data_IF_675046523671
#
_entry.id   IF_675046523671
#
_cell.length_a   1.000
_cell.length_b   1.000
_cell.length_c   1.000
_cell.angle_alpha   90.00
_cell.angle_beta   90.00
_cell.angle_gamma   90.00
#
_symmetry.space_group_name_H-M   'P 1'
#
loop_
_entity.id
_entity.type
_entity.pdbx_description
1 polymer ?
#
# COMPACT_ATOMS: atom_id res chain seq x y z
N UNK A 1 1.71 12.44 9.09
CA UNK A 1 1.56 11.00 9.53
C UNK A 1 2.65 10.36 8.50
N UNK A 2 3.24 9.02 9.45
CA UNK A 2 4.52 8.27 8.51
C UNK A 2 3.52 6.84 8.14
N UNK A 3 3.51 6.90 7.37
CA UNK A 3 2.70 5.64 6.27
C UNK A 3 3.87 4.47 7.35
N UNK A 4 3.00 3.68 7.51
CA UNK A 4 3.27 2.20 8.40
C UNK A 4 3.19 1.28 7.51
N UNK A 5 3.75 0.50 6.96
CA UNK A 5 3.44 -0.91 6.06
C UNK A 5 3.68 -1.70 6.81
N UNK A 6 3.05 -2.61 7.76
CA UNK A 6 3.05 -3.68 8.79
C UNK A 6 1.78 -4.72 8.05
N UNK A 7 2.73 -5.69 8.47
CA UNK A 7 1.90 -6.73 7.70
C UNK A 7 0.96 -7.53 9.18
N UNK A 8 -0.08 -8.09 8.89
CA UNK A 8 -0.99 -8.48 10.34
C UNK A 8 -0.69 -9.15 11.16
N UNK A 9 0.59 -10.04 11.04
CA UNK A 9 1.61 -10.83 11.61
C UNK A 9 2.55 -9.79 12.33
N UNK A 10 2.88 -8.99 12.31
CA UNK A 10 3.84 -7.75 12.69
C UNK A 10 3.19 -7.18 13.25
N UNK A 11 2.21 -6.26 13.52
CA UNK A 11 0.91 -5.91 14.20
C UNK A 11 0.91 -6.53 15.25
N UNK A 12 0.40 -7.90 15.10
CA UNK A 12 0.38 -8.94 16.39
C UNK A 12 1.31 -8.93 17.24
N UNK A 13 2.67 -9.08 16.81
CA UNK A 13 4.00 -8.95 17.23
C UNK A 13 3.72 -7.98 18.13
N UNK A 14 3.82 -6.49 17.59
CA UNK A 14 3.22 -5.31 18.75
C UNK A 14 2.38 -5.01 19.94
N UNK A 15 1.21 -5.49 19.36
CA UNK A 15 0.50 -5.94 20.26
C UNK A 15 0.43 -6.92 21.61
N UNK A 16 1.18 -8.14 21.64
CA UNK A 16 1.78 -8.65 22.15
C UNK A 16 3.04 -7.68 22.91
N UNK A 17 3.64 -7.04 22.46
CA UNK A 17 4.96 -6.90 22.79
C UNK A 17 4.05 -5.39 23.67
N UNK A 18 3.26 -4.83 23.65
CA UNK A 18 2.41 -3.63 24.73
C UNK A 18 1.59 -4.64 25.90
N UNK A 19 1.36 -5.73 25.59
CA UNK A 19 0.68 -6.49 26.80
C UNK A 19 1.91 -7.00 27.68
N UNK A 20 2.76 -7.43 26.85
CA UNK A 20 3.59 -7.85 28.28
C UNK A 20 4.57 -6.53 28.76
N UNK A 21 4.97 -5.29 27.88
CA UNK A 21 5.01 -4.25 28.57
C UNK A 21 4.31 -4.19 30.15
N UNK A 22 2.76 -3.98 29.82
CA UNK A 22 2.02 -3.24 30.52
C UNK A 22 1.63 -4.46 32.20
N UNK A 23 1.84 -5.58 32.12
CA UNK A 23 2.43 -7.29 33.12
C UNK A 23 3.69 -7.01 33.30
N UNK A 24 4.74 -6.43 32.76
CA UNK A 24 6.22 -6.70 33.68
C UNK A 24 6.28 -5.86 34.74
N UNK A 25 5.39 -4.08 35.49
CA UNK A 25 5.65 -4.00 36.90
C UNK A 25 5.23 -4.90 37.72
N UNK A 26 4.21 -5.73 37.55
CA UNK A 26 3.88 -6.75 38.47
C UNK A 26 4.99 -7.85 38.60
N UNK A 27 5.28 -8.49 37.40
CA UNK A 27 6.16 -10.01 37.97
C UNK A 27 7.15 -9.37 37.99
N UNK A 28 7.96 -8.21 37.75
CA UNK A 28 9.45 -7.73 38.46
C UNK A 28 8.94 -7.28 40.41
N UNK A 29 7.99 -6.91 40.64
CA UNK A 29 8.01 -6.33 41.64
C UNK A 29 7.18 -7.43 42.57
N UNK A 30 6.99 -9.06 41.82
CA UNK A 30 6.94 -10.50 42.49
C UNK A 30 8.06 -10.89 42.82
N UNK A 31 8.97 -11.01 41.77
CA UNK A 31 10.54 -11.63 41.19
C UNK A 31 11.10 -10.92 42.78
N UNK A 32 11.53 -10.02 42.65
CA UNK A 32 11.95 -8.76 43.54
C UNK A 32 11.66 -9.45 44.84
N UNK A 33 10.45 -9.56 45.46
CA UNK A 33 9.75 -9.74 46.97
C UNK A 33 9.87 -10.83 47.28
N UNK A 34 10.03 -12.21 46.12
CA UNK A 34 10.41 -13.43 46.17
C UNK A 34 11.57 -13.92 46.73
N UNK A 35 12.62 -13.06 45.81
CA UNK A 35 14.35 -13.20 46.29
C UNK A 35 14.19 -12.79 47.57
N UNK A 36 13.61 -11.05 48.05
CA UNK A 36 14.11 -10.98 49.38
C UNK A 36 13.49 -11.59 50.34
N UNK A 37 12.41 -12.60 50.21
CA UNK A 37 11.71 -13.37 51.48
C UNK A 37 12.98 -14.35 51.52
N UNK A 38 12.98 -15.12 50.35
CA UNK A 38 14.36 -15.83 50.23
C UNK A 38 15.87 -15.64 50.69
N UNK A 39 15.86 -14.35 51.14
CA UNK A 39 16.78 -14.08 51.87
C UNK A 39 16.47 -13.82 53.55
N UNK A 40 15.60 -14.03 53.77
CA UNK A 40 15.17 -13.38 55.02
C UNK A 40 14.44 -12.09 55.46
N UNK A 41 14.63 -11.60 54.31
CA UNK A 41 13.50 -10.14 54.30
C UNK A 41 12.43 -10.43 54.97
N UNK A 42 11.72 -9.32 55.66
CA UNK A 42 10.48 -9.08 56.23
C UNK A 42 9.76 -7.88 55.46
N UNK A 43 8.08 -8.35 55.02
CA UNK A 43 7.47 -6.98 54.45
C UNK A 43 7.77 -7.13 53.08
N UNK A 44 6.56 -6.45 52.32
CA UNK A 44 6.92 -6.20 50.82
C UNK A 44 7.35 -5.12 50.82
N UNK A 45 8.21 -5.20 49.28
CA UNK A 45 8.83 -3.93 48.53
C UNK A 45 7.95 -3.41 47.95
N UNK A 46 7.39 -1.77 48.08
CA UNK A 46 6.90 -1.56 47.20
C UNK A 46 7.25 -0.84 46.20
N UNK A 47 7.46 -1.43 44.97
CA UNK A 47 7.47 -0.70 43.58
C UNK A 47 7.52 -0.56 42.93
N UNK A 48 6.18 -1.21 42.26
CA UNK A 48 4.76 -1.24 41.60
C UNK A 48 4.66 0.39 40.78
N UNK A 49 4.76 1.28 41.41
CA UNK A 49 4.14 2.96 40.87
C UNK A 49 5.01 2.96 40.47
N UNK A 50 6.32 3.19 40.75
CA UNK A 50 7.49 3.47 40.10
C UNK A 50 8.15 2.98 38.64
N UNK A 51 7.66 1.60 38.64
CA UNK A 51 7.99 0.64 37.32
C UNK A 51 6.67 0.75 36.84
N UNK A 52 5.67 1.25 36.79
CA UNK A 52 4.26 1.49 36.57
C UNK A 52 4.80 2.84 35.63
N UNK A 53 5.22 3.93 36.64
CA UNK A 53 5.75 5.01 35.75
C UNK A 53 6.91 4.92 34.46
N UNK A 54 7.70 3.92 34.56
CA UNK A 54 9.03 3.42 33.97
C UNK A 54 8.32 3.09 32.36
N UNK A 55 7.76 2.20 32.49
CA UNK A 55 7.26 1.17 31.32
C UNK A 55 5.85 2.23 31.22
N UNK A 56 5.46 3.06 31.28
CA UNK A 56 4.32 3.58 31.07
C UNK A 56 4.41 4.94 30.31
N UNK A 57 5.62 5.21 30.35
CA UNK A 57 5.68 6.26 29.14
C UNK A 57 5.82 5.50 27.34
N UNK A 58 6.83 4.45 27.49
CA UNK A 58 6.96 3.69 26.46
C UNK A 58 6.01 2.76 26.08
N UNK A 59 5.31 2.38 27.19
CA UNK A 59 3.46 1.09 26.87
C UNK A 59 2.07 2.09 26.33
N UNK A 60 2.74 3.85 26.45
CA UNK A 60 1.67 5.05 25.74
C UNK A 60 2.19 5.11 24.27
N UNK A 61 3.46 5.38 24.30
CA UNK A 61 3.96 6.00 22.90
C UNK A 61 3.54 4.39 21.60
N UNK A 62 3.86 3.04 22.11
CA UNK A 62 3.75 1.76 21.63
C UNK A 62 2.10 1.66 20.98
N UNK A 63 1.40 2.35 22.33
CA UNK A 63 -0.15 2.02 22.13
C UNK A 63 -0.75 2.92 21.13
N UNK A 64 -0.03 4.48 20.82
CA UNK A 64 -0.20 5.33 20.04
C UNK A 64 -0.04 4.86 18.27
N UNK A 65 1.33 3.91 18.40
CA UNK A 65 1.65 3.93 17.43
C UNK A 65 0.81 2.79 16.62
N UNK A 66 0.43 1.71 17.41
CA UNK A 66 -0.73 0.70 17.25
C UNK A 66 -1.81 1.34 16.69
N UNK A 67 -2.09 2.12 17.57
CA UNK A 67 -3.57 3.03 17.55
C UNK A 67 -3.65 3.77 15.86
N UNK A 68 -2.13 4.30 15.36
CA UNK A 68 -1.92 4.72 14.04
C UNK A 68 -2.16 4.10 13.08
N UNK A 69 -1.60 2.89 13.27
CA UNK A 69 -1.52 1.78 12.24
C UNK A 69 -2.59 1.34 11.66
N UNK A 70 -3.49 0.60 13.03
CA UNK A 70 -4.54 0.58 12.77
C UNK A 70 -5.55 1.27 12.08
N UNK A 71 -5.76 2.72 12.65
CA UNK A 71 -6.63 3.70 12.13
C UNK A 71 -5.84 4.11 10.49
N UNK A 72 -5.33 3.22 10.28
CA UNK A 72 -4.28 4.00 8.96
C UNK A 72 -5.64 3.26 7.80
N UNK A 73 -6.35 3.67 6.52
CA UNK A 73 -6.80 3.11 5.51
C UNK A 73 -5.95 2.23 5.16
N UNK A 74 -6.41 0.77 5.05
CA UNK A 74 -5.68 -0.27 4.45
C UNK A 74 -5.35 0.07 3.06
N UNK A 75 -4.25 -0.13 2.75
CA UNK A 75 -3.28 -0.04 1.84
C UNK A 75 -4.20 -0.26 0.03
N UNK A 76 -3.81 0.76 -0.54
CA UNK A 76 -5.03 0.53 -1.61
C UNK A 76 -4.15 -1.04 -2.78
N UNK A 77 -5.22 -1.56 -2.53
CA UNK A 77 -4.87 -3.29 -3.34
C UNK A 77 -5.40 -3.14 -3.95
N UNK A 78 -5.73 -2.30 -5.26
CA UNK A 78 -6.45 -2.16 -6.66
C UNK A 78 -5.92 -3.24 -7.67
N UNK A 79 -4.49 -3.82 -7.70
CA UNK A 79 -4.23 -4.88 -8.20
C UNK A 79 -4.75 -6.27 -7.60
N UNK A 80 -4.40 -6.34 -6.61
CA UNK A 80 -5.30 -7.89 -6.02
C UNK A 80 -6.39 -7.76 -6.12
N UNK A 81 -7.54 -6.96 -5.67
CA UNK A 81 -8.81 -6.53 -6.41
C UNK A 81 -9.50 -6.60 -7.42
N UNK A 82 -8.40 -6.42 -7.97
CA UNK A 82 -8.69 -7.01 -9.76
C UNK A 82 -8.79 -8.27 -10.11
N UNK A 83 -7.53 -9.07 -9.37
CA UNK A 83 -7.12 -10.25 -8.89
C UNK A 83 -7.96 -11.44 -8.53
N UNK A 84 -8.94 -10.73 -7.74
CA UNK A 84 -9.59 -11.42 -6.84
C UNK A 84 -11.07 -11.51 -7.70
N UNK A 85 -11.59 -10.34 -8.66
CA UNK A 85 -12.64 -10.01 -8.99
C UNK A 85 -12.62 -11.01 -10.08
N UNK A 86 -11.40 -11.27 -11.22
CA UNK A 86 -10.97 -11.94 -12.14
C UNK A 86 -11.27 -13.75 -11.51
N UNK A 87 -10.64 -13.93 -10.49
CA UNK A 87 -10.74 -14.82 -9.89
C UNK A 87 -12.47 -15.90 -9.88
N UNK A 88 -13.21 -14.36 -8.99
CA UNK A 88 -14.77 -14.79 -8.52
C UNK A 88 -14.88 -15.05 -9.61
N UNK A 89 -15.15 -14.74 -10.71
CA UNK A 89 -15.43 -14.36 -12.51
C UNK A 89 -15.24 -15.15 -13.12
N UNK A 90 -13.92 -16.17 -12.59
CA UNK A 90 -13.09 -17.21 -13.42
C UNK A 90 -12.80 -16.57 -14.72
N UNK A 91 -12.25 -15.47 -14.99
CA UNK A 91 -11.52 -14.86 -16.18
C UNK A 91 -10.29 -15.69 -15.77
N UNK A 92 -10.01 -16.11 -17.14
CA UNK A 92 -8.30 -16.10 -17.35
C UNK A 92 -7.33 -15.05 -17.02
N UNK A 93 -6.48 -15.47 -15.76
CA UNK A 93 -5.04 -14.15 -15.39
C UNK A 93 -3.80 -15.31 -15.82
N UNK A 94 -3.06 -15.16 -16.70
CA UNK A 94 -2.88 -14.35 -17.88
C UNK A 94 -4.07 -15.16 -19.02
N UNK A 95 -4.04 -14.42 -19.94
CA UNK A 95 -5.30 -15.16 -21.13
C UNK A 95 -4.81 -16.43 -21.62
N UNK A 96 -5.55 -17.18 -22.13
CA UNK A 96 -5.45 -18.21 -22.85
C UNK A 96 -5.30 -18.07 -24.20
N UNK A 97 -5.79 -17.46 -24.82
CA UNK A 97 -6.21 -16.92 -26.16
C UNK A 97 -6.03 -15.63 -26.58
N UNK A 98 -5.41 -15.02 -28.05
CA UNK A 98 -5.63 -13.93 -28.23
C UNK A 98 -7.31 -13.13 -28.59
N UNK A 99 -8.24 -13.95 -28.27
CA UNK A 99 -9.66 -13.52 -27.73
C UNK A 99 -9.68 -12.68 -26.89
N UNK A 100 -9.28 -13.76 -25.56
CA UNK A 100 -9.37 -12.93 -24.30
C UNK A 100 -8.66 -11.51 -23.99
N UNK A 101 -7.47 -11.28 -24.56
CA UNK A 101 -6.60 -9.99 -24.59
C UNK A 101 -7.66 -9.05 -24.86
N UNK A 102 -8.15 -9.38 -26.64
CA UNK A 102 -8.86 -8.44 -27.20
C UNK A 102 -10.24 -8.37 -26.81
N UNK A 103 -10.79 -9.05 -26.02
CA UNK A 103 -11.99 -8.78 -25.20
C UNK A 103 -11.65 -7.35 -23.95
N UNK A 104 -10.90 -7.91 -23.32
CA UNK A 104 -10.25 -6.95 -22.09
C UNK A 104 -9.53 -5.56 -22.72
N UNK A 105 -9.23 -5.66 -23.67
CA UNK A 105 -8.84 -4.52 -24.72
C UNK A 105 -10.03 -3.68 -25.28
N UNK A 106 -10.89 -4.46 -25.67
CA UNK A 106 -12.39 -4.06 -26.13
C UNK A 106 -12.71 -2.84 -24.66
N UNK A 107 -12.78 -3.85 -23.69
CA UNK A 107 -13.56 -2.97 -22.52
C UNK A 107 -12.74 -1.74 -22.32
N UNK A 108 -11.26 -1.61 -21.84
CA UNK A 108 -10.72 -0.25 -22.25
C UNK A 108 -10.73 0.57 -22.52
N UNK A 109 -11.16 0.30 -24.10
CA UNK A 109 -11.58 1.12 -25.54
C UNK A 109 -13.00 1.84 -25.21
N UNK A 110 -13.72 0.87 -24.68
CA UNK A 110 -15.22 1.50 -24.17
C UNK A 110 -15.35 2.07 -22.91
N UNK A 111 -14.58 1.83 -21.99
CA UNK A 111 -14.56 3.20 -20.62
C UNK A 111 -13.33 4.11 -20.68
N UNK A 112 -12.95 3.90 -21.76
CA UNK A 112 -12.10 5.65 -22.08
C UNK A 112 -13.16 6.48 -22.77
N UNK A 113 -13.99 5.84 -24.17
CA UNK A 113 -15.15 6.67 -24.51
C UNK A 113 -15.79 7.42 -23.56
N UNK A 114 -16.62 6.73 -22.74
CA UNK A 114 -17.16 7.07 -21.57
C UNK A 114 -16.73 7.88 -20.92
N UNK A 115 -15.66 7.83 -20.13
CA UNK A 115 -15.01 8.85 -19.37
C UNK A 115 -14.85 10.58 -20.32
N UNK A 116 -14.41 10.07 -22.00
CA UNK A 116 -14.19 10.98 -21.96
C UNK A 116 -15.38 12.24 -22.62
N UNK A 117 -16.54 11.42 -23.10
CA UNK A 117 -18.12 11.82 -22.99
C UNK A 117 -18.57 12.46 -21.53
N UNK A 118 -18.16 11.72 -20.58
CA UNK A 118 -18.52 12.08 -19.17
C UNK A 118 -17.85 13.69 -18.84
N UNK A 119 -16.61 13.69 -18.77
CA UNK A 119 -15.89 14.58 -18.95
C UNK A 119 -16.10 16.23 -19.68
N UNK A 120 -16.42 16.01 -20.87
CA UNK A 120 -17.06 17.01 -21.91
C UNK A 120 -18.66 17.19 -21.53
N UNK A 121 -19.29 16.43 -21.21
CA UNK A 121 -20.82 16.51 -20.51
C UNK A 121 -20.85 17.33 -19.40
N UNK A 122 -19.29 17.16 -18.24
CA UNK A 122 -19.03 18.07 -16.82
C UNK A 122 -18.82 19.30 -17.10
N UNK A 123 -18.24 19.98 -18.28
CA UNK A 123 -17.28 21.43 -18.94
C UNK A 123 -16.00 20.79 -17.81
N UNK A 124 -15.58 19.53 -18.00
CA UNK A 124 -14.54 18.99 -17.34
C UNK A 124 -14.53 19.47 -15.39
N UNK A 125 -15.36 19.57 -15.21
CA UNK A 125 -15.53 19.36 -13.60
C UNK A 125 -15.71 18.32 -13.04
N UNK A 126 -15.36 18.00 -11.39
CA UNK A 126 -15.51 17.47 -10.61
C UNK A 126 -17.39 16.64 -10.60
N UNK A 127 -17.53 15.20 -11.37
CA UNK A 127 -18.78 14.65 -10.98
C UNK A 127 -18.76 13.51 -10.42
N UNK A 128 -19.81 12.73 -9.70
CA UNK A 128 -19.80 11.18 -9.38
C UNK A 128 -19.60 10.82 -10.63
N UNK A 129 -20.03 10.92 -12.17
CA UNK A 129 -19.82 9.76 -13.02
C UNK A 129 -18.33 10.22 -14.14
N UNK A 130 -17.71 11.01 -13.86
CA UNK A 130 -16.28 11.42 -14.25
C UNK A 130 -15.65 10.87 -13.08
N UNK A 131 -15.77 10.40 -11.75
CA UNK A 131 -14.95 9.84 -11.01
C UNK A 131 -15.62 8.79 -10.81
N UNK A 132 -16.07 7.74 -11.38
CA UNK A 132 -16.68 6.40 -11.89
C UNK A 132 -16.05 6.25 -13.09
N UNK A 133 -16.11 6.90 -13.84
CA UNK A 133 -15.24 6.57 -15.55
C UNK A 133 -14.03 6.64 -14.98
N UNK A 134 -13.46 7.35 -14.27
CA UNK A 134 -11.79 6.78 -14.15
C UNK A 134 -11.29 6.08 -13.31
N UNK A 135 -12.28 5.51 -12.30
CA UNK A 135 -12.10 4.27 -11.86
C UNK A 135 -12.49 2.88 -12.51
N UNK A 136 -13.46 2.80 -13.32
CA UNK A 136 -13.69 2.03 -14.47
C UNK A 136 -12.49 1.93 -15.75
N UNK A 137 -12.11 2.75 -16.08
CA UNK A 137 -10.76 2.68 -16.41
C UNK A 137 -9.05 2.60 -16.08
N UNK A 138 -8.91 2.85 -14.42
CA UNK A 138 -8.05 1.77 -13.85
C UNK A 138 -7.82 0.65 -14.06
N UNK A 139 -9.68 0.09 -13.43
CA UNK A 139 -9.82 -1.16 -13.43
C UNK A 139 -9.50 -2.08 -14.23
N UNK A 140 -10.40 -2.00 -15.70
CA UNK A 140 -9.99 -2.22 -16.93
C UNK A 140 -8.20 -2.18 -17.28
N UNK A 141 -7.92 -1.27 -17.14
CA UNK A 141 -5.85 -0.99 -17.31
C UNK A 141 -5.63 -2.37 -16.86
N UNK A 142 -6.04 -2.60 -15.38
CA UNK A 142 -5.33 -3.26 -14.52
C UNK A 142 -5.91 -4.82 -15.06
N UNK A 143 -6.93 -4.54 -14.57
CA UNK A 143 -7.34 -5.92 -15.88
C UNK A 143 -6.71 -6.58 -17.30
N UNK A 144 -6.39 -5.51 -17.81
CA UNK A 144 -5.47 -6.07 -19.41
C UNK A 144 -4.18 -6.05 -18.51
N UNK A 145 -3.52 -5.45 -18.17
CA UNK A 145 -1.90 -5.86 -17.48
C UNK A 145 -2.02 -7.44 -17.00
N UNK A 146 -2.92 -8.20 -16.35
CA UNK A 146 -2.62 -8.93 -15.49
C UNK A 146 -3.13 -10.35 -16.64
N UNK A 147 -4.31 -9.74 -17.60
CA UNK A 147 -4.47 -10.60 -19.07
C UNK A 147 -2.92 -10.77 -19.88
N UNK A 148 -2.30 -9.77 -19.60
CA UNK A 148 -0.98 -9.90 -20.51
C UNK A 148 0.07 -10.40 -19.95
N UNK A 149 -0.27 -11.16 -18.58
CA UNK A 149 0.96 -11.50 -17.44
C UNK A 149 1.86 -10.90 -16.95
N UNK A 150 1.62 -9.00 -17.30
CA UNK A 150 2.16 -8.25 -17.02
C UNK A 150 2.45 -7.74 -15.12
N UNK A 151 3.52 -7.78 -14.60
CA UNK A 151 3.47 -6.83 -13.14
C UNK A 151 3.49 -5.42 -13.35
N UNK A 152 2.56 -5.33 -13.45
CA UNK A 152 1.27 -3.68 -13.41
C UNK A 152 2.52 -2.99 -12.30
N UNK A 153 2.19 -3.41 -10.97
CA UNK A 153 2.40 -3.22 -9.61
C UNK A 153 4.23 -2.38 -9.66
N UNK A 154 4.63 -3.82 -10.21
CA UNK A 154 6.15 -3.02 -10.34
C UNK A 154 7.08 -2.28 -11.50
N UNK A 155 5.91 -2.67 -12.86
CA UNK A 155 5.72 -1.42 -14.15
C UNK A 155 5.49 0.37 -13.42
N UNK A 156 4.58 -0.10 -12.90
CA UNK A 156 4.07 1.37 -12.30
C UNK A 156 4.99 2.45 -11.12
N UNK A 157 5.43 1.46 -10.13
CA UNK A 157 6.70 2.03 -9.67
C UNK A 157 7.89 2.04 -10.10
N UNK A 158 8.19 1.59 -10.90
CA UNK A 158 9.19 2.33 -12.12
C UNK A 158 8.84 3.37 -12.77
N UNK A 159 7.66 3.55 -13.05
CA UNK A 159 7.47 4.35 -14.51
C UNK A 159 7.20 5.77 -13.46
N UNK A 160 6.84 5.73 -12.20
CA UNK A 160 6.93 6.77 -10.91
C UNK A 160 8.29 7.25 -10.57
N UNK A 161 8.89 6.01 -10.29
CA UNK A 161 10.33 6.66 -9.88
C UNK A 161 11.14 7.53 -11.24
N UNK A 162 10.91 6.58 -12.83
CA UNK A 162 11.30 7.33 -13.95
C UNK A 162 10.87 8.69 -14.17
N UNK A 163 9.16 9.20 -13.43
CA UNK A 163 8.49 10.56 -13.81
C UNK A 163 9.24 11.52 -12.35
N UNK A 164 9.22 11.16 -11.79
CA UNK A 164 10.82 11.80 -10.36
C UNK A 164 11.81 12.67 -10.82
N UNK A 165 12.30 11.82 -12.18
CA UNK A 165 13.28 12.35 -12.84
C UNK A 165 13.41 13.28 -13.21
N UNK A 166 12.14 13.54 -14.08
CA UNK A 166 11.87 14.78 -14.92
C UNK A 166 12.25 16.07 -14.63
N UNK A 167 12.34 16.03 -13.18
CA UNK A 167 12.98 17.37 -12.70
C UNK A 167 14.01 17.86 -13.10
N UNK A 168 14.16 19.82 -13.08
CA UNK A 168 15.48 20.36 -13.52
C UNK A 168 16.26 20.37 -12.75
N UNK A 169 17.46 20.53 -13.15
CA UNK A 169 18.83 20.58 -12.13
C UNK A 169 18.78 21.30 -10.87
N UNK A 170 17.45 22.32 -10.83
CA UNK A 170 17.34 22.63 -9.42
C UNK A 170 16.61 21.94 -8.87
N UNK A 171 15.80 20.91 -9.05
CA UNK A 171 14.79 20.20 -8.61
C UNK A 171 13.45 20.74 -8.52
N UNK A 172 13.19 21.59 -9.67
CA UNK A 172 11.73 22.06 -9.90
C UNK A 172 11.32 21.17 -11.17
N UNK A 173 10.07 21.36 -11.54
CA UNK A 173 9.34 20.96 -12.61
C UNK A 173 9.71 21.76 -13.70
N UNK A 174 9.69 21.06 -14.85
CA UNK A 174 10.22 22.53 -16.66
C UNK A 174 8.23 21.95 -17.42
N UNK A 175 7.78 22.68 -17.30
CA UNK A 175 6.72 22.99 -18.46
C UNK A 175 6.81 23.67 -19.37
N UNK A 176 5.82 23.11 -20.08
CA UNK A 176 5.40 23.84 -21.41
C UNK A 176 4.68 24.30 -21.44
N UNK A 177 4.49 25.38 -22.62
CA UNK A 177 2.84 26.59 -22.66
C UNK A 177 1.62 26.40 -22.10
N UNK A 178 1.15 24.66 -22.57
CA UNK A 178 0.09 23.90 -22.64
C UNK A 178 0.26 23.16 -20.83
N UNK A 179 1.29 23.47 -19.76
CA UNK A 179 1.59 22.91 -18.41
C UNK A 179 1.68 21.88 -18.41
N UNK A 180 2.30 20.94 -19.74
CA UNK A 180 2.89 19.86 -19.36
C UNK A 180 4.21 19.67 -18.72
N UNK A 181 4.34 18.31 -17.80
CA UNK A 181 5.67 18.47 -17.43
C UNK A 181 6.65 18.07 -18.67
N UNK A 182 7.51 18.25 -19.02
CA UNK A 182 8.73 18.07 -20.09
C UNK A 182 9.59 17.08 -18.86
N UNK A 183 10.77 16.85 -20.09
CA UNK A 183 11.97 15.91 -19.53
C UNK A 183 12.96 16.88 -18.93
N UNK A 184 13.30 16.67 -18.16
CA UNK A 184 14.67 17.35 -17.13
C UNK A 184 16.03 16.96 -17.72
N UNK A 185 17.35 17.56 -17.49
CA UNK A 185 18.65 16.94 -17.59
C UNK A 185 18.99 15.70 -16.93
N UNK A 186 18.53 15.28 -16.29
CA UNK A 186 18.72 13.58 -15.36
C UNK A 186 17.13 12.98 -15.74
N UNK A 187 16.48 12.94 -16.93
CA UNK A 187 15.41 12.44 -16.93
C UNK A 187 16.28 10.70 -17.11
N UNK A 188 15.64 9.78 -16.49
CA UNK A 188 16.10 8.13 -16.96
C UNK A 188 14.42 7.48 -17.79
N UNK A 189 14.37 7.17 -18.25
CA UNK A 189 13.58 6.20 -19.51
C UNK A 189 13.18 5.23 -18.18
N UNK A 190 11.63 4.69 -18.29
CA UNK A 190 11.33 3.74 -17.30
C UNK A 190 12.30 2.26 -17.92
N UNK A 191 12.49 1.19 -16.93
CA UNK A 191 12.83 0.17 -17.18
C UNK A 191 12.51 -0.77 -17.11
N UNK A 192 11.27 -1.43 -18.48
CA UNK A 192 9.99 -1.73 -17.79
C UNK A 192 10.36 -3.34 -18.46
N UNK A 193 11.24 -3.34 -19.37
CA UNK A 193 11.62 -4.68 -19.76
C UNK A 193 11.44 -5.83 -18.08
N UNK A 194 11.67 -5.84 -17.12
CA UNK A 194 11.89 -6.92 -15.76
C UNK A 194 10.48 -7.18 -15.54
N UNK A 195 9.29 -6.30 -16.07
CA UNK A 195 7.78 -6.79 -15.65
C UNK A 195 7.07 -6.86 -16.58
N UNK A 196 7.85 -7.69 -17.59
CA UNK A 196 7.23 -8.28 -19.16
C UNK A 196 7.43 -9.82 -18.38
N UNK A 197 6.37 -10.70 -19.09
CA UNK A 197 6.46 -11.93 -18.88
C UNK A 197 7.53 -12.61 -19.97
N UNK A 198 8.00 -13.55 -19.90
CA UNK A 198 9.50 -14.17 -20.43
C UNK A 198 8.71 -14.63 -21.89
N UNK A 199 6.99 -15.23 -22.37
CA UNK A 199 6.36 -15.05 -23.59
C UNK A 199 5.21 -15.24 -23.35
N UNK A 200 4.32 -14.84 -23.99
CA UNK A 200 3.36 -15.14 -24.17
C UNK A 200 2.24 -16.54 -23.74
N UNK A 201 1.42 -15.93 -23.23
CA UNK A 201 0.63 -17.31 -22.27
C UNK A 201 -0.24 -18.23 -23.54
N UNK A 202 -0.39 -17.17 -24.82
CA UNK A 202 -1.27 -18.16 -25.69
C UNK A 202 -0.35 -18.33 -25.97
N UNK A 203 -0.28 -19.96 -27.41
CA UNK A 203 0.14 -20.18 -28.37
C UNK A 203 -0.19 -19.15 -29.29
N UNK A 204 0.38 -19.01 -30.37
CA UNK A 204 0.34 -18.12 -31.57
C UNK A 204 -0.80 -18.97 -32.27
#
# INVERSE_FOLDING_TARGET
>A
MKNYTLTEKQLGTLKKTLDSMLEAPGKIETEINDEYHAEGGEGDIELRGTLEVMFGDLGRELKYLIEDVENQPAPIQWVEDVKEFRRLYRLNTPAKTKKEVWTQFKCVREELSELFDEICESDFRPSVKVLDGICDLLFTTVGLALVLDCDIQGAFAEVVRSNLTKLGADGKPIYREDGKVLKGPNFEEPKLKPFLPKEASWNA
#
